data_IF_955897746811
#
_entry.id   IF_955897746811
#
_cell.length_a   1.000
_cell.length_b   1.000
_cell.length_c   1.000
_cell.angle_alpha   90.00
_cell.angle_beta   90.00
_cell.angle_gamma   90.00
#
_symmetry.space_group_name_H-M   'P 1'
#
loop_
_entity.id
_entity.type
_entity.pdbx_description
1 polymer ?
#
# COMPACT_ATOMS: atom_id res chain seq x y z
N UNK A 1 -6.30 -32.24 -3.52
CA UNK A 1 -4.70 -31.30 -3.16
C UNK A 1 -5.18 -30.27 -4.23
N UNK A 2 -4.72 -29.01 -3.97
CA UNK A 2 -4.93 -27.77 -4.70
C UNK A 2 -3.38 -27.34 -4.18
N UNK A 3 -2.61 -27.19 -5.64
CA UNK A 3 -1.20 -26.28 -5.22
C UNK A 3 -1.20 -25.24 -6.13
N UNK A 4 -0.08 -24.26 -5.73
CA UNK A 4 -0.25 -23.09 -6.64
C UNK A 4 1.50 -23.10 -6.30
N UNK A 5 1.75 -22.75 -7.75
CA UNK A 5 3.01 -21.96 -7.82
C UNK A 5 3.69 -21.10 -8.94
N UNK A 6 4.53 -20.87 -9.73
CA UNK A 6 4.84 -19.66 -10.42
C UNK A 6 5.34 -20.55 -11.68
N UNK A 7 4.76 -19.97 -13.00
CA UNK A 7 5.10 -20.72 -14.70
C UNK A 7 6.89 -21.13 -14.63
N UNK A 8 7.22 -21.71 -13.76
CA UNK A 8 8.41 -22.03 -13.87
C UNK A 8 8.94 -22.93 -14.69
N UNK A 9 9.60 -23.12 -15.66
CA UNK A 9 9.30 -24.95 -16.20
C UNK A 9 9.50 -26.11 -15.67
N UNK A 10 10.42 -25.91 -14.42
CA UNK A 10 10.11 -27.31 -13.26
C UNK A 10 8.67 -27.97 -12.51
N UNK A 11 8.19 -26.71 -12.49
CA UNK A 11 6.57 -27.13 -12.05
C UNK A 11 5.57 -27.11 -13.43
N UNK A 12 5.99 -26.57 -14.89
CA UNK A 12 5.34 -27.34 -15.92
C UNK A 12 5.30 -28.65 -16.05
N UNK A 13 6.78 -28.80 -15.96
CA UNK A 13 7.15 -30.35 -16.58
C UNK A 13 6.88 -31.17 -15.46
N UNK A 14 7.10 -31.09 -14.73
CA UNK A 14 6.38 -31.95 -13.32
C UNK A 14 4.77 -32.42 -13.16
N UNK A 15 4.03 -31.13 -13.55
CA UNK A 15 2.47 -30.89 -13.44
C UNK A 15 2.08 -31.33 -14.93
N UNK A 16 2.83 -31.93 -15.31
CA UNK A 16 2.53 -31.88 -16.91
C UNK A 16 1.29 -32.67 -16.97
N UNK A 17 0.05 -32.40 -18.34
CA UNK A 17 -1.09 -33.27 -18.14
C UNK A 17 -2.17 -33.01 -17.20
N UNK A 18 -1.56 -32.13 -15.67
CA UNK A 18 -2.92 -31.74 -14.43
C UNK A 18 -3.39 -30.46 -15.18
N UNK A 19 -4.65 -30.28 -14.77
CA UNK A 19 -5.35 -29.09 -15.06
C UNK A 19 -5.39 -28.14 -14.23
N UNK A 20 -4.66 -26.86 -14.75
CA UNK A 20 -4.15 -25.92 -14.56
C UNK A 20 -5.27 -24.40 -14.88
N UNK A 21 -5.01 -23.32 -13.55
CA UNK A 21 -5.54 -22.17 -13.79
C UNK A 21 -4.86 -21.57 -13.84
N UNK A 22 -4.71 -20.77 -14.54
CA UNK A 22 -3.36 -19.51 -14.85
C UNK A 22 -3.83 -18.25 -14.57
N UNK A 23 -3.81 -18.36 -13.81
CA UNK A 23 -4.73 -16.66 -12.83
C UNK A 23 -4.33 -15.46 -13.48
N UNK A 24 -3.21 -15.35 -14.27
CA UNK A 24 -2.94 -13.86 -15.08
C UNK A 24 -4.04 -13.80 -16.23
N UNK A 25 -4.09 -14.92 -16.37
CA UNK A 25 -5.01 -14.93 -17.86
C UNK A 25 -6.50 -14.35 -17.34
N UNK A 26 -7.12 -15.50 -16.13
CA UNK A 26 -8.11 -14.81 -15.75
C UNK A 26 -8.60 -13.85 -15.53
N UNK A 27 -7.48 -13.22 -14.84
CA UNK A 27 -7.60 -11.84 -14.45
C UNK A 27 -7.43 -10.53 -15.38
N UNK A 28 -7.15 -10.56 -16.40
CA UNK A 28 -6.99 -9.98 -17.64
C UNK A 28 -8.06 -8.96 -17.93
N UNK A 29 -9.16 -9.75 -18.03
CA UNK A 29 -10.83 -9.12 -18.00
C UNK A 29 -11.05 -7.92 -16.73
N UNK A 30 -10.71 -8.15 -15.61
CA UNK A 30 -11.01 -7.87 -14.34
C UNK A 30 -9.69 -6.26 -14.33
N UNK A 31 -8.31 -6.42 -15.13
CA UNK A 31 -7.81 -5.53 -14.88
C UNK A 31 -8.06 -4.66 -16.00
N UNK A 32 -8.26 -5.12 -17.36
CA UNK A 32 -8.69 -4.38 -18.22
C UNK A 32 -10.16 -3.53 -17.79
N UNK A 33 -10.83 -3.79 -17.19
CA UNK A 33 -12.20 -3.34 -16.84
C UNK A 33 -11.57 -1.64 -16.22
N UNK A 34 -11.00 -2.34 -14.87
CA UNK A 34 -10.39 -1.35 -13.95
C UNK A 34 -9.64 -0.60 -14.00
N UNK A 35 -8.59 -0.29 -15.11
CA UNK A 35 -7.72 0.23 -16.25
C UNK A 35 -8.77 1.55 -16.94
N UNK A 36 -9.49 0.83 -17.96
CA UNK A 36 -10.56 1.33 -18.93
C UNK A 36 -10.97 2.16 -17.84
N UNK A 37 -11.35 2.05 -16.73
CA UNK A 37 -12.37 2.95 -16.01
C UNK A 37 -11.56 4.32 -15.43
N UNK A 38 -10.78 3.61 -14.78
CA UNK A 38 -9.41 4.58 -14.32
C UNK A 38 -9.37 5.69 -15.62
N UNK A 39 -8.57 5.50 -16.25
CA UNK A 39 -8.20 5.93 -17.84
C UNK A 39 -9.51 7.21 -17.88
N UNK A 40 -10.83 6.78 -18.13
CA UNK A 40 -11.57 7.81 -18.21
C UNK A 40 -11.91 9.38 -17.53
N UNK A 41 -11.39 9.30 -16.31
CA UNK A 41 -10.46 10.29 -16.04
C UNK A 41 -9.67 11.61 -16.38
N UNK A 42 -9.43 11.02 -17.62
CA UNK A 42 -7.76 11.40 -18.82
C UNK A 42 -8.21 12.27 -20.03
N UNK A 43 -8.17 13.28 -20.42
CA UNK A 43 -8.51 13.48 -21.47
C UNK A 43 -7.68 13.41 -22.67
N UNK A 44 -8.01 12.44 -23.74
CA UNK A 44 -6.63 12.19 -24.41
C UNK A 44 -6.76 12.83 -25.44
N UNK A 45 -5.78 13.60 -26.52
CA UNK A 45 -6.26 14.29 -27.57
C UNK A 45 -7.04 13.29 -28.62
N UNK A 46 -6.60 12.30 -29.04
CA UNK A 46 -7.65 11.31 -29.75
C UNK A 46 -7.99 9.62 -28.78
N UNK A 47 -9.14 9.53 -29.57
CA UNK A 47 -9.51 7.61 -28.96
C UNK A 47 -8.95 7.42 -29.02
N UNK A 48 -8.01 6.43 -30.12
CA UNK A 48 -6.83 6.02 -30.54
C UNK A 48 -5.85 6.00 -29.34
N UNK A 49 -5.37 6.96 -28.54
CA UNK A 49 -4.72 7.21 -27.57
C UNK A 49 -4.88 6.58 -26.14
N UNK A 50 -6.03 6.62 -26.12
CA UNK A 50 -6.92 6.41 -24.68
C UNK A 50 -6.76 4.59 -24.84
N UNK A 51 -6.84 4.06 -26.32
CA UNK A 51 -6.53 2.24 -26.51
C UNK A 51 -5.48 1.96 -26.77
N UNK A 52 -4.67 2.43 -26.90
CA UNK A 52 -3.27 2.26 -26.79
C UNK A 52 -2.39 2.37 -25.80
N UNK A 53 -2.81 3.17 -24.63
CA UNK A 53 -2.40 3.19 -23.25
C UNK A 53 -3.24 1.97 -22.30
N UNK A 54 -4.15 2.22 -22.76
CA UNK A 54 -4.95 0.87 -22.23
C UNK A 54 -4.42 -0.29 -22.44
N UNK A 55 -4.08 -0.65 -23.70
CA UNK A 55 -3.55 -1.78 -24.12
C UNK A 55 -1.96 -2.07 -24.06
N UNK A 56 -0.96 -1.16 -23.64
CA UNK A 56 0.34 -1.15 -23.11
C UNK A 56 0.28 -1.43 -21.69
N UNK A 57 -0.69 -0.98 -20.83
CA UNK A 57 -0.84 -1.47 -19.40
C UNK A 57 -1.43 -2.92 -19.63
N UNK A 58 -2.30 -2.88 -19.54
CA UNK A 58 -2.74 -4.57 -19.64
C UNK A 58 -2.14 -5.79 -19.85
N UNK A 59 -1.48 -5.55 -21.02
CA UNK A 59 -0.46 -6.22 -21.73
C UNK A 59 0.68 -6.70 -20.69
N UNK A 60 1.30 -5.50 -20.54
CA UNK A 60 2.27 -5.38 -19.56
C UNK A 60 2.10 -5.94 -17.81
N UNK A 61 0.86 -6.09 -17.37
CA UNK A 61 0.43 -6.07 -16.11
C UNK A 61 0.65 -7.48 -15.51
N UNK A 62 0.72 -8.56 -16.64
CA UNK A 62 1.13 -10.02 -15.98
C UNK A 62 0.10 -10.84 -14.50
N UNK A 63 -1.41 -9.96 -15.23
CA UNK A 63 -1.81 -10.72 -13.86
C UNK A 63 -2.09 -9.56 -12.15
N UNK A 64 -0.94 -8.69 -12.67
CA UNK A 64 -0.41 -8.20 -11.07
C UNK A 64 -1.41 -6.77 -10.87
N UNK A 65 -2.32 -6.73 -10.39
CA UNK A 65 -3.52 -5.73 -9.78
C UNK A 65 -2.72 -4.36 -9.19
N UNK A 66 -1.38 -4.85 -8.69
CA UNK A 66 -0.68 -3.28 -7.69
C UNK A 66 -0.16 -2.65 -8.99
N UNK A 67 0.59 -3.47 -9.76
CA UNK A 67 1.47 -2.98 -10.46
C UNK A 67 0.44 -1.97 -11.41
N UNK A 68 -1.25 -2.35 -11.99
CA UNK A 68 -1.99 -1.85 -12.57
C UNK A 68 -2.08 -0.42 -11.87
N UNK A 69 -2.50 -0.02 -11.14
CA UNK A 69 -2.84 0.85 -9.92
C UNK A 69 -1.33 1.69 -9.88
N UNK A 70 -0.65 1.37 -9.98
CA UNK A 70 0.35 1.95 -9.62
C UNK A 70 1.06 2.89 -11.28
N UNK A 71 0.91 2.06 -12.49
CA UNK A 71 1.21 2.46 -13.51
C UNK A 71 0.44 3.79 -13.79
N UNK A 72 -1.48 3.29 -13.35
CA UNK A 72 -2.45 4.31 -13.81
C UNK A 72 -1.96 5.55 -12.69
N UNK A 73 -1.69 5.34 -11.79
CA UNK A 73 -1.28 6.71 -11.12
C UNK A 73 -0.01 7.39 -11.30
N UNK A 74 1.08 6.56 -11.85
CA UNK A 74 2.14 7.26 -12.52
C UNK A 74 1.89 7.75 -13.65
N UNK A 75 0.65 7.38 -14.61
CA UNK A 75 -0.03 7.95 -16.10
C UNK A 75 -0.42 9.00 -15.96
N UNK A 76 -1.65 8.92 -15.05
CA UNK A 76 -2.20 10.40 -14.74
C UNK A 76 -1.63 11.51 -13.57
N UNK A 77 -0.56 10.97 -13.49
CA UNK A 77 0.27 12.52 -12.85
C UNK A 77 1.12 13.08 -14.17
N UNK A 78 1.28 12.32 -14.96
CA UNK A 78 2.17 12.60 -15.67
C UNK A 78 1.68 13.30 -17.05
N UNK A 79 0.06 12.91 -17.38
CA UNK A 79 -0.73 13.41 -18.15
C UNK A 79 -0.92 15.26 -17.66
N UNK A 80 -0.90 14.95 -16.19
CA UNK A 80 -1.43 16.33 -16.24
C UNK A 80 -0.22 17.48 -16.15
N UNK A 81 0.69 16.69 -16.72
CA UNK A 81 2.30 17.72 -17.19
C UNK A 81 1.83 18.19 -18.79
N UNK A 82 1.95 17.19 -19.20
CA UNK A 82 2.16 16.87 -20.45
C UNK A 82 1.53 16.02 -21.26
N UNK A 83 0.55 15.52 -21.74
CA UNK A 83 -0.38 14.28 -22.65
C UNK A 83 0.20 14.10 -23.41
N UNK A 84 1.44 13.83 -23.83
CA UNK A 84 1.87 12.91 -24.69
C UNK A 84 1.52 11.31 -24.60
N UNK A 85 1.21 11.01 -25.67
CA UNK A 85 1.21 9.73 -25.87
C UNK A 85 1.98 8.83 -25.22
N UNK A 86 3.33 8.94 -26.59
CA UNK A 86 4.51 8.35 -26.77
C UNK A 86 5.33 8.92 -25.40
N UNK A 87 5.35 9.41 -24.47
CA UNK A 87 6.16 9.97 -23.48
C UNK A 87 5.31 8.75 -22.45
N UNK A 88 4.14 8.22 -22.32
CA UNK A 88 2.87 8.17 -21.41
C UNK A 88 3.15 6.50 -21.46
N UNK A 89 3.38 6.01 -22.95
CA UNK A 89 3.70 4.85 -23.03
C UNK A 89 5.39 4.22 -22.88
N UNK A 90 6.45 5.34 -22.66
CA UNK A 90 7.75 5.15 -22.79
C UNK A 90 7.51 4.55 -20.82
N UNK A 91 7.19 5.79 -20.43
CA UNK A 91 6.42 5.77 -18.72
C UNK A 91 5.90 4.15 -18.52
N UNK A 92 4.67 3.42 -18.81
CA UNK A 92 4.26 2.33 -18.91
C UNK A 92 5.59 1.35 -18.92
N UNK A 93 6.17 1.22 -19.63
CA UNK A 93 7.14 0.52 -20.28
C UNK A 93 8.45 0.19 -19.74
N UNK A 94 8.53 1.38 -18.62
CA UNK A 94 9.70 1.51 -17.77
C UNK A 94 9.25 1.24 -16.14
N UNK A 95 8.32 1.16 -16.10
CA UNK A 95 7.59 0.66 -15.03
C UNK A 95 8.23 -0.90 -14.44
N UNK A 96 9.01 -0.84 -13.31
CA UNK A 96 9.51 -2.46 -12.97
C UNK A 96 8.29 -2.95 -12.53
N UNK A 97 8.79 -4.73 -13.33
CA UNK A 97 7.80 -5.51 -13.37
C UNK A 97 7.48 -6.55 -11.75
N UNK A 98 8.65 -6.07 -11.48
CA UNK A 98 8.94 -6.96 -10.14
C UNK A 98 8.59 -6.09 -8.83
N UNK A 99 7.67 -6.93 -7.48
CA UNK A 99 6.77 -6.57 -6.76
C UNK A 99 7.28 -5.80 -5.65
N UNK A 100 8.49 -5.82 -5.79
CA UNK A 100 9.86 -5.51 -4.82
C UNK A 100 10.06 -3.94 -5.17
N UNK A 101 10.67 -4.28 -6.29
CA UNK A 101 11.43 -3.00 -6.87
C UNK A 101 10.09 -2.01 -6.90
N UNK A 102 8.76 -2.63 -7.10
CA UNK A 102 7.96 -1.72 -7.33
C UNK A 102 7.27 -0.81 -5.74
N UNK A 103 7.92 -1.57 -4.94
CA UNK A 103 7.19 -1.06 -3.41
C UNK A 103 8.54 -0.46 -3.15
N UNK A 104 9.71 -0.62 -3.65
CA UNK A 104 11.17 0.37 -3.33
C UNK A 104 10.98 1.34 -3.58
N UNK A 105 10.59 1.25 -5.05
CA UNK A 105 10.20 2.84 -6.06
C UNK A 105 8.96 3.53 -5.24
N UNK A 106 7.63 3.11 -4.82
CA UNK A 106 6.89 4.03 -4.54
C UNK A 106 7.68 4.74 -3.04
N UNK A 107 8.49 3.53 -2.26
CA UNK A 107 8.91 3.96 -1.04
C UNK A 107 10.57 5.37 -1.57
N UNK A 108 10.98 5.32 -2.76
CA UNK A 108 11.78 6.43 -3.43
C UNK A 108 11.21 7.46 -3.71
N UNK A 109 10.11 7.51 -4.60
CA UNK A 109 9.64 7.97 -5.69
C UNK A 109 9.24 9.82 -4.95
N UNK A 110 9.04 10.20 -3.79
CA UNK A 110 8.37 11.09 -2.81
C UNK A 110 9.53 12.36 -2.85
N UNK A 111 9.54 13.59 -4.30
CA UNK A 111 10.16 14.18 -3.88
C UNK A 111 10.63 14.60 -2.80
N UNK A 112 11.31 16.18 -2.39
CA UNK A 112 11.65 16.95 -1.45
C UNK A 112 11.26 16.83 -0.02
N UNK A 113 9.72 16.53 0.20
CA UNK A 113 9.23 15.96 1.60
C UNK A 113 9.92 14.82 1.99
N UNK A 114 10.72 13.70 0.84
CA UNK A 114 11.00 12.44 1.28
C UNK A 114 12.47 12.39 2.57
N UNK A 115 13.30 13.73 2.03
CA UNK A 115 14.29 13.50 2.79
C UNK A 115 14.18 14.05 3.98
N UNK A 116 13.03 14.57 4.19
CA UNK A 116 12.36 15.07 5.73
C UNK A 116 12.96 13.99 6.73
N UNK A 117 14.37 14.31 7.56
CA UNK A 117 14.72 13.07 8.47
C UNK A 117 13.26 12.99 9.31
N UNK A 118 12.59 13.66 10.13
CA UNK A 118 11.72 13.57 10.99
C UNK A 118 10.40 12.51 10.28
N UNK A 119 10.18 12.67 9.02
CA UNK A 119 9.15 11.64 8.37
C UNK A 119 9.65 10.65 7.99
N UNK A 120 11.03 10.16 7.99
CA UNK A 120 11.41 8.82 8.19
C UNK A 120 11.48 8.11 9.56
N UNK A 121 11.64 8.77 10.25
CA UNK A 121 11.53 8.40 11.51
C UNK A 121 10.25 7.65 12.13
N UNK A 122 9.06 9.13 11.81
CA UNK A 122 7.83 9.01 12.13
C UNK A 122 6.91 7.67 10.95
N UNK A 123 7.67 7.31 9.85
CA UNK A 123 6.95 6.40 8.98
C UNK A 123 8.04 5.07 9.54
N UNK A 124 9.40 4.86 9.69
CA UNK A 124 9.69 3.63 10.63
C UNK A 124 9.18 3.39 11.68
N UNK A 125 8.55 4.16 13.03
CA UNK A 125 7.78 3.98 13.52
C UNK A 125 6.49 3.11 13.18
N UNK A 126 5.92 3.79 12.54
CA UNK A 126 4.45 3.16 11.73
C UNK A 126 4.72 1.68 11.16
N UNK A 127 5.67 1.77 10.84
CA UNK A 127 6.21 0.46 9.87
C UNK A 127 6.56 -0.76 10.99
N UNK A 128 7.39 -0.31 11.90
CA UNK A 128 7.85 -1.34 13.13
C UNK A 128 6.84 -1.94 14.26
N UNK A 129 5.50 -1.04 14.26
CA UNK A 129 4.53 -1.25 14.73
C UNK A 129 3.64 -2.49 13.97
N UNK A 130 3.16 -2.12 13.04
CA UNK A 130 2.45 -3.33 11.98
C UNK A 130 3.06 -4.16 11.66
N UNK A 131 4.43 -4.13 11.67
CA UNK A 131 5.37 -5.43 11.39
C UNK A 131 5.36 -6.48 12.61
N UNK A 132 5.48 -5.72 14.14
CA UNK A 132 5.43 -6.43 15.58
C UNK A 132 4.23 -7.34 15.69
N UNK A 133 3.34 -7.05 14.72
CA UNK A 133 2.03 -7.42 15.14
C UNK A 133 1.63 -8.94 14.41
N UNK A 134 1.77 -8.46 13.10
CA UNK A 134 1.99 -9.84 12.01
C UNK A 134 1.72 -11.03 12.78
N UNK A 135 2.64 -11.04 13.46
CA UNK A 135 3.21 -12.72 14.31
C UNK A 135 1.88 -13.39 15.26
N UNK A 136 0.96 -12.58 15.42
CA UNK A 136 0.13 -12.85 16.58
C UNK A 136 -1.32 -13.42 16.03
N UNK A 137 -1.52 -13.05 14.45
CA UNK A 137 -2.46 -13.78 13.59
C UNK A 137 -4.00 -13.71 14.23
N UNK A 138 -4.83 -12.63 15.12
CA UNK A 138 -5.63 -12.01 15.25
C UNK A 138 -6.47 -11.03 15.43
N UNK A 139 -5.50 -9.97 15.92
CA UNK A 139 -6.18 -8.45 15.87
C UNK A 139 -5.69 -7.49 15.19
N UNK A 140 -6.80 -6.98 14.41
CA UNK A 140 -5.81 -6.27 13.81
C UNK A 140 -5.80 -4.60 14.34
N UNK A 141 -4.61 -3.99 14.19
CA UNK A 141 -4.36 -2.63 14.87
C UNK A 141 -5.27 -1.63 14.68
N UNK A 142 -5.51 -0.68 15.42
CA UNK A 142 -6.30 0.22 15.54
C UNK A 142 -5.49 1.41 15.74
N UNK A 143 -6.08 2.39 14.68
CA UNK A 143 -5.41 4.09 14.55
C UNK A 143 -5.21 4.15 15.94
N UNK A 144 -6.22 3.88 17.04
CA UNK A 144 -5.96 4.43 18.37
C UNK A 144 -4.44 4.11 19.14
N UNK A 145 -3.89 2.55 18.69
CA UNK A 145 -3.03 1.86 19.16
C UNK A 145 -1.53 2.74 18.49
N UNK A 146 -1.61 2.97 17.26
CA UNK A 146 -0.73 3.76 16.73
C UNK A 146 -0.61 5.21 16.94
N UNK A 147 -1.58 5.79 17.53
CA UNK A 147 -2.33 7.42 18.24
C UNK A 147 -0.94 7.29 19.52
N UNK A 148 -1.16 6.17 20.47
CA UNK A 148 -0.48 6.36 21.41
C UNK A 148 0.49 5.57 21.99
N UNK A 149 1.21 4.52 20.76
CA UNK A 149 2.15 4.13 20.59
C UNK A 149 3.67 5.13 20.39
N UNK A 150 3.07 6.38 18.96
CA UNK A 150 3.85 7.09 18.57
C UNK A 150 3.85 8.87 19.34
N UNK A 151 2.92 8.98 20.57
CA UNK A 151 2.88 10.09 21.47
C UNK A 151 4.15 10.24 21.99
N UNK A 152 4.68 11.57 21.47
CA UNK A 152 5.85 12.31 21.92
C UNK A 152 5.99 12.41 23.69
N UNK A 153 4.54 11.60 24.23
CA UNK A 153 4.62 12.08 26.08
C UNK A 153 5.54 10.60 26.73
N UNK A 154 5.87 10.01 25.41
CA UNK A 154 6.26 8.54 26.06
C UNK A 154 5.94 7.56 26.40
N UNK A 155 6.51 6.20 26.80
CA UNK A 155 5.84 5.12 26.93
C UNK A 155 4.86 5.97 28.49
N UNK A 156 6.02 5.91 29.60
CA UNK A 156 5.60 6.03 30.43
C UNK A 156 4.23 7.39 30.86
N UNK A 157 4.57 8.40 29.80
CA UNK A 157 2.75 9.10 30.27
C UNK A 157 1.75 7.97 30.05
N UNK A 158 1.88 7.03 29.32
CA UNK A 158 0.45 6.67 28.48
C UNK A 158 0.50 5.36 29.72
N UNK A 159 1.45 4.63 30.37
CA UNK A 159 1.34 3.59 31.26
C UNK A 159 0.66 4.54 32.80
N UNK A 160 0.51 5.92 32.76
CA UNK A 160 0.16 6.54 34.15
C UNK A 160 -1.27 6.06 34.45
N UNK A 161 -1.56 4.94 35.24
CA UNK A 161 -2.88 4.75 35.91
C UNK A 161 -3.86 5.57 35.98
N UNK A 162 -3.32 6.96 36.56
CA UNK A 162 -3.87 7.99 36.87
C UNK A 162 -4.26 9.21 35.77
N UNK A 163 -3.13 8.85 34.77
CA UNK A 163 -3.71 9.48 33.25
C UNK A 163 -5.34 9.87 33.02
N UNK A 164 -5.86 11.03 33.17
CA UNK A 164 -6.90 11.15 32.60
C UNK A 164 -6.78 11.65 30.94
N UNK A 165 -7.69 10.40 29.79
CA UNK A 165 -8.07 10.42 28.68
C UNK A 165 -8.75 11.57 28.69
N UNK A 166 -8.56 12.88 27.85
CA UNK A 166 -9.76 13.52 27.20
C UNK A 166 -10.37 12.98 25.95
N UNK A 167 -10.83 12.39 25.73
CA UNK A 167 -11.88 11.90 24.57
C UNK A 167 -11.66 12.26 23.46
N UNK A 168 -11.88 14.16 23.28
CA UNK A 168 -11.50 15.06 22.75
C UNK A 168 -10.05 14.86 21.86
N UNK A 169 -9.09 14.81 22.83
CA UNK A 169 -7.76 14.57 23.10
C UNK A 169 -7.30 13.78 22.07
N UNK A 170 -7.90 12.49 22.48
CA UNK A 170 -7.48 10.99 21.81
C UNK A 170 -8.13 11.39 20.71
N UNK A 171 -9.40 11.63 20.05
CA UNK A 171 -9.87 11.58 18.65
C UNK A 171 -8.77 12.31 17.82
N UNK A 172 -8.59 13.86 18.40
CA UNK A 172 -7.67 14.55 17.39
C UNK A 172 -6.38 13.85 17.38
N UNK A 173 -6.10 12.99 18.21
CA UNK A 173 -4.43 12.40 17.78
C UNK A 173 -4.83 11.14 17.23
N UNK A 174 -5.90 10.28 17.00
CA UNK A 174 -6.28 9.65 16.22
C UNK A 174 -6.57 9.96 14.83
N UNK A 175 -6.84 11.07 14.29
CA UNK A 175 -7.61 11.76 13.32
C UNK A 175 -6.39 12.20 12.77
N UNK A 176 -5.14 12.80 13.03
CA UNK A 176 -3.71 12.95 13.09
C UNK A 176 -2.87 12.16 12.66
N UNK A 177 -2.64 11.29 13.59
CA UNK A 177 -2.02 9.57 13.33
C UNK A 177 -2.22 8.89 12.02
N UNK A 178 -3.89 8.85 11.79
CA UNK A 178 -4.66 8.39 10.18
C UNK A 178 -3.83 9.32 9.14
N UNK A 179 -3.73 10.38 9.40
CA UNK A 179 -3.27 11.07 7.86
C UNK A 179 -1.85 11.13 7.92
N UNK A 180 -0.94 11.31 9.35
CA UNK A 180 0.10 10.82 9.31
C UNK A 180 0.68 9.93 8.66
N UNK A 181 0.00 8.08 8.46
CA UNK A 181 0.36 6.87 8.47
C UNK A 181 0.28 7.17 6.64
N UNK A 182 -1.15 7.74 6.22
CA UNK A 182 -1.68 7.89 4.60
C UNK A 182 -0.61 9.03 4.01
N UNK A 183 0.10 9.66 4.94
CA UNK A 183 1.08 10.90 3.81
C UNK A 183 2.38 10.42 4.18
N UNK A 184 2.96 9.40 5.08
CA UNK A 184 4.12 9.08 5.71
C UNK A 184 4.74 7.90 5.60
N UNK A 185 3.83 7.05 5.12
CA UNK A 185 3.37 5.50 4.95
C UNK A 185 3.67 5.51 3.56
N UNK A 186 2.75 6.30 2.39
CA UNK A 186 2.54 5.99 1.34
C UNK A 186 1.98 5.14 0.50
N UNK A 187 1.02 4.71 0.82
CA UNK A 187 0.37 3.84 0.77
C UNK A 187 0.72 2.63 0.66
N UNK A 188 1.81 2.49 1.55
CA UNK A 188 2.27 1.28 1.73
C UNK A 188 1.88 0.43 3.04
N UNK A 189 1.36 1.30 3.98
CA UNK A 189 1.00 1.54 5.24
C UNK A 189 -1.04 2.12 4.80
N UNK A 190 -2.31 1.41 5.15
CA UNK A 190 -3.62 2.04 4.74
C UNK A 190 -4.12 1.90 6.11
N UNK A 191 -4.69 2.43 6.02
CA UNK A 191 -6.29 2.64 7.33
C UNK A 191 -7.52 2.33 6.58
N UNK A 192 -8.16 1.43 7.32
CA UNK A 192 -9.62 0.69 6.81
C UNK A 192 -10.46 0.70 8.05
N UNK A 193 -11.94 0.87 6.95
CA UNK A 193 -13.06 0.24 8.52
C UNK A 193 -13.24 -0.61 8.90
N UNK A 194 -12.54 -1.32 9.72
CA UNK A 194 -12.82 -2.53 10.31
C UNK A 194 -14.54 -2.99 10.96
N UNK A 195 -15.12 -4.40 10.74
CA UNK A 195 -15.58 -4.68 11.56
C UNK A 195 -15.39 -5.07 12.71
N UNK A 196 -15.72 -4.84 14.05
CA UNK A 196 -15.37 -4.75 15.35
C UNK A 196 -16.62 -5.65 16.42
N UNK A 197 -16.47 -7.11 16.54
CA UNK A 197 -17.64 -8.00 17.50
C UNK A 197 -18.22 -6.86 18.76
N UNK A 198 -17.24 -6.02 19.20
CA UNK A 198 -17.54 -5.93 20.70
C UNK A 198 -17.79 -3.98 20.20
N UNK A 199 -18.86 -3.33 20.76
CA UNK A 199 -18.68 -1.75 20.81
C UNK A 199 -18.21 -1.72 21.75
N UNK A 200 -17.53 0.05 21.88
CA UNK A 200 -17.21 0.65 23.36
C UNK A 200 -18.69 1.49 23.15
N UNK A 201 -19.25 1.82 24.38
CA UNK A 201 -19.95 3.14 24.64
C UNK A 201 -19.59 4.36 24.66
N UNK A 202 -18.95 4.65 23.97
CA UNK A 202 -18.34 5.78 23.25
C UNK A 202 -18.22 6.44 21.61
N UNK A 203 -19.53 6.54 20.90
CA UNK A 203 -18.98 6.74 19.49
C UNK A 203 -17.81 7.53 19.23
N UNK A 204 -17.36 8.40 19.59
CA UNK A 204 -16.07 9.01 18.93
C UNK A 204 -15.04 8.10 19.64
N UNK A 205 -14.74 7.65 20.45
CA UNK A 205 -13.76 6.20 20.12
C UNK A 205 -14.03 5.09 19.43
N UNK A 206 -15.07 4.97 19.34
CA UNK A 206 -15.38 3.84 18.60
C UNK A 206 -15.04 3.89 16.95
N UNK A 207 -15.52 4.98 16.20
CA UNK A 207 -14.65 5.56 14.86
C UNK A 207 -13.13 5.33 14.75
N UNK A 208 -12.26 5.89 15.90
CA UNK A 208 -10.57 5.26 16.18
C UNK A 208 -10.34 4.39 16.51
N UNK A 209 -11.13 3.46 16.84
CA UNK A 209 -10.84 1.69 16.76
C UNK A 209 -11.43 1.16 16.04
N UNK A 210 -12.35 1.65 15.06
CA UNK A 210 -12.55 0.94 14.08
C UNK A 210 -11.56 0.93 13.01
N UNK A 211 -11.23 2.16 12.97
CA UNK A 211 -10.29 2.40 11.34
C UNK A 211 -8.89 1.64 12.01
N UNK A 212 -8.58 0.71 11.48
CA UNK A 212 -7.53 -0.10 11.50
C UNK A 212 -6.57 -0.08 10.52
N UNK A 213 -4.84 -0.37 10.93
CA UNK A 213 -4.39 0.04 10.07
C UNK A 213 -3.42 -1.75 9.24
N UNK A 214 -2.66 -1.81 7.97
CA UNK A 214 -2.90 -2.96 7.47
C UNK A 214 -1.97 -2.52 6.42
N UNK A 215 -0.85 -3.31 6.17
CA UNK A 215 -0.09 -3.39 4.98
C UNK A 215 -0.98 -3.16 3.80
N UNK A 216 -0.61 -2.37 2.75
CA UNK A 216 -1.72 -2.15 1.33
C UNK A 216 -1.13 -3.25 0.63
N UNK A 217 -0.49 -4.59 0.38
CA UNK A 217 -0.20 -5.54 -0.04
C UNK A 217 1.19 -6.20 1.17
N UNK A 218 0.93 -7.50 0.91
CA UNK A 218 1.92 -8.97 1.33
C UNK A 218 3.70 -8.09 1.04
N UNK A 219 3.59 -7.82 -0.08
CA UNK A 219 5.06 -7.76 -0.86
C UNK A 219 5.53 -6.47 0.57
N UNK A 220 4.71 -5.88 0.69
CA UNK A 220 5.66 -4.62 1.50
C UNK A 220 6.46 -5.28 2.70
N UNK A 221 5.72 -6.06 3.00
CA UNK A 221 6.13 -6.88 4.31
C UNK A 221 7.44 -7.81 3.19
N UNK A 222 7.52 -8.28 2.81
CA UNK A 222 8.51 -8.91 1.86
C UNK A 222 9.94 -7.88 1.78
N UNK A 223 9.54 -6.72 1.18
CA UNK A 223 10.19 -6.01 1.30
C UNK A 223 10.83 -5.62 2.70
N UNK A 224 10.22 -5.36 3.49
CA UNK A 224 10.97 -4.36 4.73
C UNK A 224 11.64 -5.95 5.57
N UNK A 225 11.36 -7.34 5.27
CA UNK A 225 12.67 -8.67 5.47
C UNK A 225 13.54 -8.96 4.48
N UNK A 226 13.13 -8.80 3.56
CA UNK A 226 13.94 -9.39 2.50
C UNK A 226 15.00 -8.09 1.73
N UNK A 227 15.29 -7.06 2.06
CA UNK A 227 15.99 -5.55 1.51
C UNK A 227 16.29 -5.32 2.02
N UNK A 228 17.54 -4.81 1.50
CA UNK A 228 18.79 -3.23 2.58
C UNK A 228 17.59 -2.00 2.74
N UNK A 229 16.98 -1.83 1.27
CA UNK A 229 16.06 -0.63 1.30
C UNK A 229 14.85 -0.11 2.81
N UNK A 230 14.29 -1.51 2.93
CA UNK A 230 13.47 -1.93 3.56
C UNK A 230 13.94 -2.14 5.20
N UNK A 231 14.93 -2.87 5.42
CA UNK A 231 15.88 -2.80 6.61
C UNK A 231 16.85 -1.28 7.06
N UNK A 232 16.68 -0.59 6.05
CA UNK A 232 17.24 0.97 6.75
C UNK A 232 15.69 2.17 6.86
N UNK A 233 14.69 1.45 6.11
CA UNK A 233 13.32 1.91 6.84
C UNK A 233 13.17 1.72 7.75
N UNK A 234 13.12 0.98 8.10
CA UNK A 234 13.19 0.32 9.91
C UNK A 234 13.78 0.72 10.68
N UNK A 235 15.28 0.68 10.35
CA UNK A 235 16.07 1.05 11.42
C UNK A 235 16.23 2.84 11.63
N UNK A 236 15.48 3.82 10.75
CA UNK A 236 15.51 4.45 10.88
C UNK A 236 14.86 5.42 12.17
N UNK A 237 13.80 4.96 13.10
CA UNK A 237 13.39 4.90 14.31
C UNK A 237 14.11 4.90 15.23
N UNK A 238 15.51 4.09 15.40
CA UNK A 238 16.33 3.44 16.53
C UNK A 238 15.32 2.19 16.79
#
# INVERSE_FOLDING_TARGET
MCVSSREEYTFIDYLDGVERLQLHELTKYDIEQFADTRLEELIFAKPEDRERILYSIVSSASGVFLWVVLVIDSVTRAARIDNNIEDLIERVDHMPRDLIDLVREMWERSGDDGEIPSYKVSASRYFKLARDESHYGAWHDSVLEYAIASDKGGKESVLDPDRVWDVEKVERLCLKTRKEINILCRGLLEVVDGDFAVKLHTPRLEICRRMRVQFAHRCVVDFLDDTESGAALLDACG
#
